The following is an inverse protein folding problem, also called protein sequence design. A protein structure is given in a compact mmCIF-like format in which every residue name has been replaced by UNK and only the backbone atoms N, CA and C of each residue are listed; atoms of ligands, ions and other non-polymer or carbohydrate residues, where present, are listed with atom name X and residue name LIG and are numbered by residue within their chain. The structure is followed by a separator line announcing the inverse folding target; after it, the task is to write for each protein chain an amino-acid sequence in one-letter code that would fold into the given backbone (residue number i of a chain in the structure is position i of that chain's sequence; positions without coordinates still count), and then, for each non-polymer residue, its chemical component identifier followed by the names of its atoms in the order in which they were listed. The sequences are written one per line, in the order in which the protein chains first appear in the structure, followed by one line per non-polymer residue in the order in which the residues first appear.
data_IF_194466749965
#
_entry.id   IF_194466749965
#
_cell.length_a   1.000
_cell.length_b   1.000
_cell.length_c   1.000
_cell.angle_alpha   90.00
_cell.angle_beta   90.00
_cell.angle_gamma   90.00
#
_symmetry.space_group_name_H-M   'P 1'
#
loop_
_entity.id
_entity.type
_entity.pdbx_description
1 polymer ?
#
# COMPACT_ATOMS: atom_id res chain seq x y z
N UNK A 1 -6.23 17.32 -3.36
CA UNK A 1 -6.04 15.80 -3.33
C UNK A 1 -4.77 15.77 -2.65
N UNK A 2 -3.58 16.51 -2.98
CA UNK A 2 -2.62 16.22 -2.37
C UNK A 2 -2.50 16.43 -1.02
N UNK A 3 -2.97 17.49 -0.28
CA UNK A 3 -2.98 17.75 0.85
C UNK A 3 -4.11 16.52 1.25
N UNK A 4 -4.77 15.74 0.92
CA UNK A 4 -5.74 14.86 1.73
C UNK A 4 -4.83 13.21 1.63
N UNK A 5 -4.22 13.16 1.13
CA UNK A 5 -3.30 12.13 0.56
C UNK A 5 -2.18 12.32 1.86
N UNK A 6 -1.55 13.19 1.65
CA UNK A 6 -0.48 13.40 2.75
C UNK A 6 -0.99 13.52 3.94
N UNK A 7 -2.21 13.32 4.11
CA UNK A 7 -2.90 13.33 5.47
C UNK A 7 -3.54 11.71 5.91
N UNK A 8 -3.58 11.26 5.01
CA UNK A 8 -3.68 9.73 4.90
C UNK A 8 -2.69 9.32 5.05
N UNK A 9 -1.55 9.12 4.86
CA UNK A 9 -0.15 8.52 4.73
C UNK A 9 0.34 9.18 6.60
N UNK A 10 -0.10 10.57 6.74
CA UNK A 10 0.44 10.81 8.23
C UNK A 10 -0.41 10.27 9.59
N UNK A 11 -2.06 10.15 9.00
CA UNK A 11 -3.01 8.68 9.84
C UNK A 11 -2.33 7.18 10.02
N UNK A 12 -1.55 7.01 8.89
CA UNK A 12 -0.90 5.28 8.83
C UNK A 12 0.07 5.36 9.64
N UNK A 13 1.56 6.55 9.33
CA UNK A 13 1.90 6.32 10.26
C UNK A 13 1.86 6.51 12.02
N UNK A 14 0.68 7.98 12.01
CA UNK A 14 0.62 7.84 13.66
C UNK A 14 -0.19 6.26 14.12
N UNK A 15 -1.12 5.65 13.39
CA UNK A 15 -1.55 4.20 13.78
C UNK A 15 -1.23 3.39 13.72
N UNK A 16 0.40 3.38 13.19
CA UNK A 16 1.62 1.85 13.31
C UNK A 16 2.49 2.46 14.55
N UNK A 17 2.41 3.90 14.76
CA UNK A 17 3.27 4.30 15.76
C UNK A 17 2.52 4.30 17.38
N UNK A 18 1.25 4.18 16.87
CA UNK A 18 0.37 4.07 18.07
C UNK A 18 0.21 2.61 18.41
N UNK A 19 0.69 1.60 17.79
CA UNK A 19 -0.04 -0.24 18.17
C UNK A 19 0.45 -0.30 19.53
N UNK A 20 1.86 0.00 19.76
CA UNK A 20 2.30 -0.66 20.98
C UNK A 20 1.19 0.06 22.21
N UNK A 21 0.99 0.85 22.09
CA UNK A 21 0.52 2.02 23.06
C UNK A 21 -1.35 1.03 23.21
N UNK A 22 -2.16 1.03 22.02
CA UNK A 22 -2.80 0.01 22.17
C UNK A 22 -2.79 -1.05 22.46
N UNK A 23 -1.84 -1.66 21.84
CA UNK A 23 -1.70 -3.27 22.72
C UNK A 23 -1.71 -3.18 23.78
N UNK A 24 -1.18 -2.35 25.38
CA UNK A 24 -1.27 -2.40 26.51
C UNK A 24 -2.26 -1.98 27.17
N UNK A 25 -3.08 -1.22 26.32
CA UNK A 25 -4.33 -1.20 26.75
C UNK A 25 -5.27 -1.90 26.48
N UNK A 26 -4.81 -2.67 25.80
CA UNK A 26 -6.16 -3.46 25.42
C UNK A 26 -6.03 -4.98 25.85
N UNK A 27 -4.03 -5.29 26.28
CA UNK A 27 -4.15 -6.72 27.59
C UNK A 27 -5.32 -6.35 28.53
N UNK A 28 -4.75 -4.97 29.23
CA UNK A 28 -5.62 -4.93 30.38
C UNK A 28 -7.22 -4.89 30.42
N UNK A 29 -7.59 -4.59 28.94
CA UNK A 29 -8.68 -4.39 28.98
C UNK A 29 -9.66 -6.07 29.03
N UNK A 30 -8.97 -6.52 27.73
CA UNK A 30 -9.51 -7.62 26.87
C UNK A 30 -8.65 -8.87 26.99
N UNK A 31 -7.68 -8.69 27.38
CA UNK A 31 -6.71 -9.56 27.52
C UNK A 31 -6.10 -10.11 26.35
N UNK A 32 -4.54 -10.70 26.38
CA UNK A 32 -3.56 -10.62 25.56
C UNK A 32 -4.42 -10.89 24.34
N UNK A 33 -4.64 -12.27 23.83
CA UNK A 33 -5.45 -12.41 22.19
C UNK A 33 -6.14 -11.72 21.77
N UNK A 34 -7.18 -11.24 22.08
CA UNK A 34 -7.77 -10.00 21.83
C UNK A 34 -7.28 -9.03 21.69
N UNK A 35 -5.76 -8.30 22.71
CA UNK A 35 -5.74 -7.72 22.08
C UNK A 35 -4.50 -7.34 20.83
N UNK A 36 -3.87 -9.00 20.47
CA UNK A 36 -2.75 -9.14 19.33
C UNK A 36 -4.03 -9.48 18.16
N UNK A 37 -5.05 -9.86 17.84
CA UNK A 37 -5.81 -10.02 16.88
C UNK A 37 -6.21 -8.58 16.84
N UNK A 38 -6.67 -7.25 17.45
CA UNK A 38 -7.09 -5.93 16.96
C UNK A 38 -5.39 -5.42 16.74
N UNK A 39 -4.61 -5.59 17.20
CA UNK A 39 -3.25 -4.86 16.90
C UNK A 39 -2.79 -5.47 15.53
N UNK A 40 -3.23 -6.90 14.93
CA UNK A 40 -3.07 -7.03 13.82
C UNK A 40 -3.64 -6.90 12.69
N UNK A 41 -5.00 -6.58 12.61
CA UNK A 41 -6.18 -5.88 12.10
C UNK A 41 -5.59 -4.38 11.78
N UNK A 42 -5.09 -3.46 13.15
CA UNK A 42 -4.73 -2.41 12.76
C UNK A 42 -3.51 -2.46 11.84
N UNK A 43 -2.10 -3.06 11.88
CA UNK A 43 -1.62 -2.84 10.95
C UNK A 43 -1.98 -3.52 9.50
N UNK A 44 -2.49 -4.82 9.27
CA UNK A 44 -3.14 -4.80 7.90
C UNK A 44 -4.47 -3.99 7.29
N UNK A 45 -4.83 -3.24 7.81
CA UNK A 45 -5.59 -2.04 7.51
C UNK A 45 -4.77 -0.88 7.11
N UNK A 46 -3.54 -0.60 7.30
CA UNK A 46 -2.67 0.56 6.84
C UNK A 46 -2.32 0.10 5.86
N UNK A 47 -1.68 -0.91 4.83
CA UNK A 47 -1.88 -1.50 3.89
C UNK A 47 -2.77 -1.22 3.04
N UNK A 48 -4.29 -1.63 3.25
CA UNK A 48 -5.13 -1.60 2.40
C UNK A 48 -5.88 -0.03 2.42
N UNK A 49 -5.22 0.83 3.25
CA UNK A 49 -5.76 2.31 3.54
C UNK A 49 -4.48 2.99 2.72
N UNK A 50 -3.22 2.35 2.88
CA UNK A 50 -2.08 2.95 2.15
C UNK A 50 -2.54 3.15 0.30
N UNK A 51 -3.03 2.04 0.06
CA UNK A 51 -3.00 1.75 -1.74
C UNK A 51 -4.51 2.25 -2.09
N UNK A 52 -5.08 1.95 -1.09
CA UNK A 52 -6.89 2.82 -1.26
C UNK A 52 -6.66 4.17 -1.16
N UNK A 53 -6.03 5.22 -0.51
CA UNK A 53 -5.46 6.76 -0.55
C UNK A 53 -4.63 6.78 -1.60
N UNK A 54 -3.76 6.07 -2.30
CA UNK A 54 -2.42 6.78 -3.32
C UNK A 54 -3.58 6.10 -5.00
N UNK A 55 -4.45 5.08 -5.13
CA UNK A 55 -5.80 4.86 -5.98
C UNK A 55 -6.53 6.35 -6.10
N UNK A 56 -7.02 6.63 -5.32
CA UNK A 56 -7.46 8.28 -5.16
C UNK A 56 -6.96 9.76 -5.69
N UNK A 57 -5.49 9.29 -5.24
CA UNK A 57 -4.60 10.28 -5.44
C UNK A 57 -4.34 10.14 -7.25
N UNK A 58 -4.10 9.60 -7.42
CA UNK A 58 -3.67 8.80 -8.55
C UNK A 58 -4.80 9.39 -9.43
N UNK A 59 -6.19 9.29 -8.88
CA UNK A 59 -7.42 9.42 -9.92
C UNK A 59 -7.52 10.89 -10.04
N UNK A 60 -7.53 11.47 -9.03
CA UNK A 60 -7.05 12.67 -8.96
C UNK A 60 -6.12 13.52 -9.71
N UNK A 61 -5.49 12.70 -9.81
CA UNK A 61 -3.71 13.47 -10.52
C UNK A 61 -4.45 13.37 -11.99
N UNK A 62 -4.86 12.34 -12.52
CA UNK A 62 -4.96 11.99 -13.76
C UNK A 62 -5.98 12.41 -14.73
N UNK A 63 -7.09 13.02 -13.80
CA UNK A 63 -7.87 13.73 -14.32
C UNK A 63 -8.38 14.18 -16.09
N UNK A 64 -7.01 14.96 -16.03
CA UNK A 64 -7.04 15.92 -17.52
C UNK A 64 -6.32 15.10 -18.55
N UNK A 65 -5.67 14.03 -18.15
CA UNK A 65 -5.13 12.78 -19.15
C UNK A 65 -5.99 12.05 -20.10
N UNK A 66 -6.80 11.75 -19.26
CA UNK A 66 -8.23 10.56 -20.09
C UNK A 66 -8.97 9.98 -19.07
N UNK A 67 -9.65 9.02 -19.47
CA UNK A 67 -10.35 8.10 -18.78
C UNK A 67 -9.55 6.80 -18.40
N UNK A 68 -9.75 6.91 -16.70
CA UNK A 68 -9.15 5.64 -15.69
C UNK A 68 -10.06 4.56 -15.87
N UNK A 69 -9.39 2.66 -16.30
CA UNK A 69 -10.13 2.11 -16.10
C UNK A 69 -10.35 1.65 -14.37
N UNK A 70 -11.26 0.88 -13.89
CA UNK A 70 -12.12 0.63 -12.08
C UNK A 70 -9.95 -0.17 -12.31
N UNK A 71 -10.58 0.70 -10.79
CA UNK A 71 -9.30 0.05 -9.82
C UNK A 71 -7.60 -0.04 -10.42
N UNK A 72 -7.25 0.97 -11.85
CA UNK A 72 -5.94 0.67 -12.78
C UNK A 72 -4.75 1.13 -11.62
N UNK A 73 -4.86 1.98 -10.88
CA UNK A 73 -3.71 1.94 -9.99
C UNK A 73 -3.78 1.28 -8.81
N UNK A 74 -4.80 0.25 -8.52
CA UNK A 74 -4.47 -1.30 -7.35
C UNK A 74 -3.50 -1.79 -8.28
N UNK A 75 -3.22 -1.70 -9.29
CA UNK A 75 -2.29 -2.33 -9.90
C UNK A 75 -1.31 -1.85 -10.77
N UNK A 76 0.19 -2.21 -10.07
CA UNK A 76 1.05 -1.21 -10.36
C UNK A 76 1.73 -0.91 -11.47
N UNK A 77 1.55 -2.27 -12.54
CA UNK A 77 1.97 -2.23 -13.82
C UNK A 77 1.17 -1.43 -14.47
N UNK A 78 -0.29 -1.65 -14.55
CA UNK A 78 -1.45 -0.44 -15.41
C UNK A 78 -0.99 0.64 -14.83
N UNK A 79 -0.98 1.10 -13.52
CA UNK A 79 -0.90 2.42 -13.11
C UNK A 79 0.07 3.07 -13.77
N UNK A 80 1.47 2.45 -13.68
CA UNK A 80 2.95 2.73 -14.65
C UNK A 80 2.86 2.88 -15.75
N UNK A 81 1.46 2.29 -16.45
CA UNK A 81 1.41 2.32 -17.86
C UNK A 81 1.01 3.63 -18.34
N UNK A 82 -0.10 3.62 -17.73
CA UNK A 82 -1.41 5.63 -17.46
C UNK A 82 0.08 6.54 -17.03
N UNK A 83 0.88 6.60 -16.60
CA UNK A 83 1.37 7.57 -16.31
C UNK A 83 2.43 7.72 -17.42
N UNK A 84 2.96 6.75 -17.51
CA UNK A 84 3.94 6.42 -18.63
C UNK A 84 3.44 7.03 -20.55
N UNK A 85 2.05 6.79 -20.33
CA UNK A 85 1.76 7.19 -21.40
C UNK A 85 1.07 8.45 -21.57
N UNK A 86 0.83 9.12 -20.52
CA UNK A 86 0.49 10.91 -20.21
C UNK A 86 1.82 11.43 -19.69
N UNK A 87 2.34 11.13 -19.08
CA UNK A 87 3.83 12.33 -18.90
C UNK A 87 5.34 11.31 -19.43
N UNK A 88 4.69 10.76 -19.99
CA UNK A 88 6.47 9.41 -20.08
C UNK A 88 7.24 9.36 -19.40
N UNK A 89 6.79 8.88 -17.82
CA UNK A 89 7.41 8.45 -17.03
C UNK A 89 6.35 7.63 -16.31
N UNK A 90 7.16 6.30 -15.75
CA UNK A 90 6.61 5.03 -15.32
C UNK A 90 7.06 5.41 -13.86
N UNK A 91 6.46 4.07 -13.07
CA UNK A 91 6.92 4.24 -11.31
C UNK A 91 8.12 3.80 -11.50
N UNK A 92 8.63 3.16 -12.32
CA UNK A 92 10.20 3.07 -12.19
C UNK A 92 11.29 4.07 -12.39
N UNK A 93 10.53 5.33 -12.64
CA UNK A 93 11.32 6.68 -13.01
C UNK A 93 11.55 7.20 -11.64
N UNK A 94 10.83 6.64 -11.02
CA UNK A 94 10.93 7.57 -9.45
C UNK A 94 11.23 6.16 -8.05
N UNK A 95 11.19 4.90 -7.95
CA UNK A 95 11.23 4.12 -7.57
C UNK A 95 12.68 2.94 -7.78
N UNK A 96 13.44 2.95 -6.70
CA UNK A 96 14.23 1.77 -7.36
C UNK A 96 13.91 0.39 -7.28
N UNK A 97 14.50 -0.48 -8.33
CA UNK A 97 14.13 -1.63 -8.99
C UNK A 97 13.47 -2.90 -7.16
N UNK A 98 14.68 -2.24 -6.36
CA UNK A 98 14.27 -2.87 -4.99
C UNK A 98 13.09 -2.44 -4.10
N UNK A 99 12.76 -1.09 -4.50
CA UNK A 99 11.47 -0.11 -3.82
C UNK A 99 10.40 -1.24 -4.50
N UNK A 100 10.09 -0.98 -5.78
CA UNK A 100 9.32 -1.37 -6.74
C UNK A 100 8.78 -3.16 -6.22
N UNK A 101 9.58 -3.80 -6.13
CA UNK A 101 9.96 -5.31 -5.80
C UNK A 101 9.05 -5.11 -4.99
N UNK A 102 9.39 -4.73 -3.58
CA UNK A 102 8.95 -4.29 -2.08
C UNK A 102 7.45 -4.06 -2.48
N UNK A 103 7.10 -2.40 -3.17
CA UNK A 103 5.55 -2.59 -3.13
C UNK A 103 4.84 -3.14 -3.89
N UNK A 104 5.46 -3.91 -4.99
CA UNK A 104 4.76 -5.15 -5.58
C UNK A 104 3.95 -6.32 -4.42
N UNK A 105 4.93 -6.70 -3.45
CA UNK A 105 4.98 -7.69 -2.59
C UNK A 105 3.41 -7.27 -1.71
N UNK A 106 3.43 -5.62 -1.43
CA UNK A 106 2.61 -4.68 -0.40
C UNK A 106 1.23 -5.25 -1.28
N UNK A 107 1.28 -4.79 -2.24
CA UNK A 107 0.39 -5.07 -3.00
C UNK A 107 -0.24 -6.20 -3.16
N UNK A 108 0.73 -7.44 -2.94
CA UNK A 108 -0.04 -8.60 -3.18
C UNK A 108 -0.36 -9.22 -2.62
N UNK A 109 -0.18 -8.81 -0.99
CA UNK A 109 -0.35 -8.71 0.19
C UNK A 109 -1.65 -8.04 0.43
N UNK A 110 -2.31 -6.79 -0.03
CA UNK A 110 -3.64 -6.18 -0.07
C UNK A 110 -4.30 -7.17 -0.45
N UNK A 111 -4.09 -7.25 -1.47
CA UNK A 111 -4.96 -9.06 -2.19
C UNK A 111 -5.53 -9.44 -1.35
N UNK A 112 -4.35 -10.06 -0.80
CA UNK A 112 -4.68 -11.50 0.41
C UNK A 112 -5.64 -11.27 1.25
N UNK A 113 -5.11 -9.66 1.90
CA UNK A 113 -6.07 -9.23 2.87
C UNK A 113 -7.84 -9.07 2.53
N UNK A 114 -7.76 -8.82 1.43
CA UNK A 114 -9.08 -8.30 0.97
C UNK A 114 -9.82 -9.42 0.58
N UNK A 115 -9.53 -10.35 0.14
CA UNK A 115 -10.09 -11.58 -0.52
C UNK A 115 -10.05 -12.95 -0.04
N UNK A 116 -9.25 -12.79 0.60
CA UNK A 116 -8.49 -14.29 1.08
C UNK A 116 -7.82 -14.26 2.84
N UNK A 117 -8.40 -13.56 3.14
CA UNK A 117 -8.20 -13.44 4.48
C UNK A 117 -6.98 -13.81 5.14
N UNK A 118 -6.13 -13.05 4.40
CA UNK A 118 -4.24 -12.92 4.11
C UNK A 118 -3.83 -14.58 4.50
N UNK A 119 -4.78 -15.26 3.80
CA UNK A 119 -3.69 -16.96 3.23
C UNK A 119 -3.48 -16.50 1.66
N UNK A 120 -2.24 -16.92 1.48
CA UNK A 120 -1.60 -17.14 0.74
C UNK A 120 -2.06 -18.07 -0.22
N UNK A 121 -2.44 -17.40 -1.72
CA UNK A 121 -3.18 -18.74 -2.57
C UNK A 121 -1.30 -18.71 -3.80
N UNK A 122 -1.75 -19.52 -5.03
CA UNK A 122 -1.00 -19.66 -5.72
C UNK A 122 -0.65 -18.07 -6.82
N UNK A 123 -1.93 -17.51 -6.46
CA UNK A 123 -2.35 -16.05 -7.19
C UNK A 123 -0.67 -15.30 -6.75
N UNK A 124 -0.82 -15.12 -5.43
CA UNK A 124 0.21 -14.48 -4.44
C UNK A 124 1.11 -14.86 -5.19
N UNK A 125 2.03 -16.25 -4.92
CA UNK A 125 3.49 -16.55 -5.35
C UNK A 125 3.63 -16.15 -6.48
N UNK A 126 2.67 -16.22 -7.48
CA UNK A 126 3.12 -16.04 -9.28
C UNK A 126 3.45 -14.46 -9.17
N UNK A 127 2.49 -13.47 -8.75
CA UNK A 127 2.65 -12.27 -9.12
C UNK A 127 4.00 -11.62 -7.75
N UNK A 128 4.00 -12.32 -6.67
CA UNK A 128 4.88 -11.41 -6.06
C UNK A 128 6.32 -11.66 -5.96
N UNK A 129 6.33 -12.79 -6.38
CA UNK A 129 7.86 -13.37 -6.40
C UNK A 129 8.27 -13.57 -4.85
N UNK A 130 7.36 -13.31 -4.01
CA UNK A 130 7.68 -13.77 -2.44
C UNK A 130 7.83 -15.35 -2.41
N UNK A 131 9.14 -15.11 -1.66
CA UNK A 131 9.22 -17.08 -0.67
C UNK A 131 9.40 -17.13 0.06
N UNK A 132 9.46 -15.82 0.58
CA UNK A 132 8.84 -15.76 2.26
C UNK A 132 7.90 -16.91 2.68
N UNK A 133 6.71 -17.11 2.00
CA UNK A 133 5.49 -17.69 2.38
C UNK A 133 4.99 -18.86 1.16
N UNK A 134 4.49 -19.90 1.40
CA UNK A 134 3.94 -20.93 0.87
C UNK A 134 2.51 -20.75 0.81
N UNK A 135 1.61 -21.47 -0.25
CA UNK A 135 0.69 -21.70 -0.53
C UNK A 135 -0.24 -22.36 0.93
N UNK A 136 -1.38 -21.64 1.52
CA UNK A 136 -2.05 -21.88 2.68
C UNK A 136 -1.26 -21.48 4.11
N UNK A 137 -0.33 -20.66 3.90
CA UNK A 137 0.17 -20.13 5.04
C UNK A 137 -0.88 -18.63 5.46
N UNK A 138 -0.71 -18.36 6.45
CA UNK A 138 -1.00 -16.72 6.61
C UNK A 138 0.05 -15.76 6.64
N UNK A 139 -0.08 -14.65 5.63
CA UNK A 139 0.57 -13.65 5.73
C UNK A 139 0.74 -12.55 7.65
N UNK A 140 1.89 -12.15 7.63
CA UNK A 140 2.13 -11.15 8.79
C UNK A 140 2.54 -9.85 7.98
N UNK A 141 2.14 -8.45 8.85
CA UNK A 141 1.76 -7.45 8.16
C UNK A 141 2.80 -6.93 9.39
N UNK A 142 4.28 -6.63 8.81
CA UNK A 142 5.05 -5.85 9.74
C UNK A 142 5.36 -4.71 9.90
N UNK A 143 5.88 -3.25 11.37
CA UNK A 143 5.85 -1.82 10.86
C UNK A 143 7.15 -1.88 9.54
N UNK A 144 7.94 -2.58 9.07
CA UNK A 144 8.47 -2.38 8.47
C UNK A 144 7.86 -2.01 7.15
N UNK A 145 6.78 -3.23 6.99
CA UNK A 145 6.09 -3.48 5.50
C UNK A 145 5.07 -2.14 5.44
N UNK A 146 4.68 -1.47 6.83
CA UNK A 146 4.03 -0.03 6.39
C UNK A 146 4.83 0.89 6.21
N UNK A 147 6.38 1.55 6.75
CA UNK A 147 7.06 1.82 6.70
C UNK A 147 7.21 1.96 4.99
N UNK A 148 7.64 0.56 4.21
CA UNK A 148 8.44 0.74 3.19
C UNK A 148 7.18 1.01 2.32
N UNK A 149 5.97 0.67 2.28
CA UNK A 149 4.80 0.71 1.69
C UNK A 149 4.42 2.50 1.38
N UNK A 150 4.71 3.50 2.98
CA UNK A 150 4.56 5.00 3.06
C UNK A 150 5.57 5.42 2.70
N UNK A 151 6.69 4.67 2.47
CA UNK A 151 7.70 5.35 1.57
C UNK A 151 7.74 5.44 0.37
N UNK A 152 7.73 4.33 -0.20
CA UNK A 152 7.39 4.18 -1.94
C UNK A 152 6.26 5.32 -2.40
N UNK A 153 5.08 5.14 -1.55
CA UNK A 153 3.86 5.89 -2.20
C UNK A 153 4.24 7.89 -1.89
N UNK A 154 5.52 8.00 -0.87
CA UNK A 154 5.26 9.69 -0.81
C UNK A 154 6.66 9.59 -2.12
N UNK A 155 7.54 8.52 -2.61
CA UNK A 155 8.34 9.27 -3.56
C UNK A 155 7.01 8.99 -4.98
N UNK A 156 6.42 8.30 -5.28
CA UNK A 156 5.51 8.05 -6.44
C UNK A 156 4.71 9.29 -6.47
N UNK A 157 4.05 10.07 -5.18
CA UNK A 157 3.43 11.27 -5.34
C UNK A 157 3.92 12.51 -5.65
N UNK A 158 4.96 12.44 -5.07
CA UNK A 158 6.32 13.87 -5.23
C UNK A 158 6.60 13.33 -6.77
N UNK A 159 6.95 12.53 -7.65
CA UNK A 159 7.38 12.17 -8.66
C UNK A 159 5.86 12.80 -9.56
N UNK A 160 5.05 12.19 -9.39
CA UNK A 160 3.77 12.48 -10.21
C UNK A 160 3.66 13.97 -10.04
N UNK A 161 3.33 14.57 -8.73
CA UNK A 161 3.30 15.68 -8.66
C UNK A 161 4.11 17.16 -9.41
N UNK A 162 5.20 16.29 -9.11
CA UNK A 162 6.46 16.98 -10.09
C UNK A 162 5.86 17.51 -11.62
N UNK A 163 6.17 16.29 -12.06
CA UNK A 163 5.36 16.10 -13.28
C UNK A 163 4.05 16.49 -14.09
N UNK A 164 3.10 16.54 -13.38
CA UNK A 164 2.22 17.09 -13.30
C UNK A 164 2.22 19.06 -13.28
N UNK A 165 2.95 19.17 -12.19
CA UNK A 165 2.72 20.57 -12.03
C UNK A 165 3.51 21.72 -13.36
N UNK A 166 4.01 21.04 -14.64
CA UNK A 166 4.44 21.11 -15.58
C UNK A 166 4.20 20.74 -16.92
N UNK A 167 3.07 20.42 -16.40
CA UNK A 167 2.19 19.93 -18.08
C UNK A 167 0.89 21.42 -17.70
#
# INVERSE_FOLDING_TARGET
MTQTFSDSLRKIKAKKDGIDIVRKALIEAVGKDEAELTCRSLRETCISDGVVAFQKYCEGMYKDFGAIPFNAFQRLEQGSNLWSTAVQKGYNDWLSVEELAKLNILYQKRHLLSHNEGIVDSQYISKSGDATYKEGQRIVITDKDIDSLVSSLEKLSNGIKSVCSNV
#
